data_IF_033737741264
#
_entry.id   IF_033737741264
#
_cell.length_a   1.000
_cell.length_b   1.000
_cell.length_c   1.000
_cell.angle_alpha   90.00
_cell.angle_beta   90.00
_cell.angle_gamma   90.00
#
_symmetry.space_group_name_H-M   'P 1'
#
loop_
_entity.id
_entity.type
_entity.pdbx_description
1 polymer ?
#
# COMPACT_ATOMS: atom_id res chain seq x y z
N UNK A 1 -12.06 9.03 4.08
CA UNK A 1 -12.28 7.76 3.80
C UNK A 1 -11.17 7.09 4.70
N UNK A 2 -11.03 6.33 5.81
CA UNK A 2 -10.25 5.35 6.28
C UNK A 2 -9.59 4.62 5.29
N UNK A 3 -8.52 4.76 5.22
CA UNK A 3 -7.80 3.42 3.90
C UNK A 3 -7.28 2.08 5.12
N UNK A 4 -8.16 0.84 4.09
CA UNK A 4 -8.38 -0.41 4.54
C UNK A 4 -6.67 -1.15 4.80
N UNK A 5 -6.09 -2.16 5.89
CA UNK A 5 -5.09 -2.62 5.51
C UNK A 5 -4.71 -3.47 4.29
N UNK A 6 -5.46 -3.80 4.07
CA UNK A 6 -5.63 -5.00 2.58
C UNK A 6 -5.69 -4.04 1.23
N UNK A 7 -6.23 -3.04 1.96
CA UNK A 7 -6.09 -1.79 0.46
C UNK A 7 -5.00 -1.31 0.60
N UNK A 8 -4.13 -0.79 1.33
CA UNK A 8 -2.85 -0.63 1.44
C UNK A 8 -1.90 -1.76 1.26
N UNK A 9 -2.10 -3.03 1.58
CA UNK A 9 -1.32 -3.97 1.03
C UNK A 9 -1.40 -4.30 -0.41
N UNK A 10 -1.93 -4.26 -1.10
CA UNK A 10 -2.29 -4.41 -2.30
C UNK A 10 -1.83 -2.95 -3.05
N UNK A 11 -1.83 -1.94 -2.79
CA UNK A 11 -1.53 -0.66 -3.57
C UNK A 11 -0.23 -0.83 -2.72
N UNK A 12 1.07 -0.95 -2.05
CA UNK A 12 2.24 -1.03 -1.81
C UNK A 12 2.72 -2.21 -2.79
N UNK A 13 1.89 -3.38 -3.02
CA UNK A 13 2.68 -4.61 -3.92
C UNK A 13 2.01 -4.34 -5.82
N UNK A 14 1.30 -3.05 -5.49
CA UNK A 14 1.01 -2.71 -7.03
C UNK A 14 2.07 -1.97 -7.47
N UNK A 15 2.78 -1.21 -6.39
CA UNK A 15 3.59 -0.14 -6.78
C UNK A 15 4.98 -0.46 -6.93
N UNK A 16 5.06 -1.55 -5.78
CA UNK A 16 6.76 -2.73 -6.44
C UNK A 16 6.63 -3.38 -7.33
N UNK A 17 4.96 -4.14 -7.70
CA UNK A 17 5.24 -4.22 -9.28
C UNK A 17 5.70 -3.35 -10.11
N UNK A 18 4.87 -2.55 -10.49
CA UNK A 18 5.28 -1.13 -11.09
C UNK A 18 6.61 -0.78 -11.26
N UNK A 19 6.99 -0.50 -10.18
CA UNK A 19 8.26 -0.08 -9.98
C UNK A 19 9.72 -0.85 -10.29
N UNK A 20 9.47 -2.06 -9.84
CA UNK A 20 10.22 -3.19 -10.88
C UNK A 20 10.17 -3.14 -12.04
N UNK A 21 9.21 -3.03 -13.04
CA UNK A 21 8.32 -2.99 -14.11
C UNK A 21 9.00 -2.36 -15.10
N UNK A 22 9.39 -1.04 -14.33
CA UNK A 22 10.08 0.72 -15.06
C UNK A 22 11.06 0.52 -14.50
N UNK A 23 12.14 -0.50 -14.29
CA UNK A 23 13.65 -0.51 -13.52
C UNK A 23 13.44 0.74 -12.63
N UNK A 24 13.03 1.25 -12.05
CA UNK A 24 12.92 1.95 -10.61
C UNK A 24 13.10 1.17 -9.22
N UNK A 25 13.11 0.24 -9.06
CA UNK A 25 13.31 -0.42 -7.91
C UNK A 25 14.37 -0.84 -7.74
N UNK A 26 15.67 0.10 -6.47
CA UNK A 26 16.90 -0.23 -6.68
C UNK A 26 16.92 -0.90 -4.88
N UNK A 27 18.01 -1.45 -5.21
CA UNK A 27 18.45 -2.43 -3.99
C UNK A 27 19.03 -1.96 -2.70
N UNK A 28 18.60 -0.68 -2.75
CA UNK A 28 18.63 -0.03 -1.15
C UNK A 28 17.66 1.00 -1.46
N UNK A 29 16.82 1.65 -0.76
CA UNK A 29 16.11 2.88 -0.50
C UNK A 29 16.10 3.82 0.48
N UNK A 30 16.76 5.24 0.53
CA UNK A 30 16.51 6.08 1.35
C UNK A 30 15.38 6.83 1.09
N UNK A 31 14.83 7.46 1.59
CA UNK A 31 13.43 8.50 1.81
C UNK A 31 12.82 8.87 0.68
N UNK A 32 13.52 9.96 0.21
CA UNK A 32 13.88 10.49 -1.45
C UNK A 32 13.76 9.61 -2.28
N UNK A 33 14.87 8.55 -2.54
CA UNK A 33 14.76 7.36 -3.48
C UNK A 33 12.94 6.53 -3.32
N UNK A 34 12.40 6.23 -2.40
CA UNK A 34 11.30 5.77 -2.28
C UNK A 34 9.89 6.83 -2.76
N UNK A 35 10.48 7.93 -2.28
CA UNK A 35 9.00 8.94 -2.53
C UNK A 35 9.21 9.07 -4.06
N UNK A 36 10.60 9.22 -4.84
CA UNK A 36 10.79 9.02 -5.93
C UNK A 36 9.70 8.13 -6.95
N UNK A 37 10.59 6.98 -6.67
CA UNK A 37 9.69 5.44 -7.02
C UNK A 37 7.83 5.46 -6.85
N UNK A 38 7.68 6.13 -5.81
CA UNK A 38 6.79 5.91 -5.42
C UNK A 38 5.51 6.96 -6.60
N UNK A 39 6.30 7.70 -6.79
CA UNK A 39 5.63 9.20 -7.66
C UNK A 39 5.68 8.55 -8.99
N UNK A 40 6.74 7.83 -9.24
CA UNK A 40 6.74 7.37 -10.66
C UNK A 40 5.61 6.24 -10.94
N UNK A 41 5.16 5.79 -10.43
CA UNK A 41 4.35 4.64 -10.02
C UNK A 41 2.39 5.38 -9.82
N UNK A 42 2.69 6.52 -9.71
CA UNK A 42 1.17 7.48 -9.93
C UNK A 42 -0.21 6.47 -10.59
N UNK A 43 -0.02 5.78 -11.68
CA UNK A 43 -0.90 5.01 -12.58
C UNK A 43 -1.71 4.22 -11.77
N UNK A 44 -0.67 3.47 -10.92
CA UNK A 44 -1.26 1.85 -9.95
C UNK A 44 -1.99 2.43 -8.68
N UNK A 45 -2.41 3.80 -8.48
CA UNK A 45 -3.10 4.40 -7.13
C UNK A 45 -3.84 3.70 -7.23
N UNK A 46 -4.73 3.29 -7.92
CA UNK A 46 -6.62 2.79 -8.13
C UNK A 46 -6.21 1.59 -7.38
N UNK A 47 -7.03 1.42 -5.78
CA UNK A 47 -7.56 0.21 -5.73
C UNK A 47 -8.99 -0.45 -6.38
N UNK A 48 -8.92 -1.40 -7.06
CA UNK A 48 -10.26 -1.67 -7.99
C UNK A 48 -11.50 -2.50 -6.65
N UNK A 49 -12.46 -2.19 -6.30
CA UNK A 49 -13.40 -2.78 -5.54
C UNK A 49 -13.60 -3.85 -5.61
N UNK A 50 -13.38 -4.54 -6.54
CA UNK A 50 -13.18 -6.28 -6.78
C UNK A 50 -11.73 -6.80 -6.57
N UNK A 51 -11.41 -7.71 -6.40
CA UNK A 51 -10.15 -8.63 -6.21
C UNK A 51 -9.99 -9.08 -7.80
N UNK A 52 -8.90 -9.43 -8.33
CA UNK A 52 -8.42 -10.28 -9.51
C UNK A 52 -9.45 -11.44 -9.44
N UNK A 53 -9.94 -12.06 -8.80
CA UNK A 53 -10.75 -12.64 -9.01
C UNK A 53 -12.12 -12.63 -8.50
N UNK A 54 -12.73 -11.59 -8.75
CA UNK A 54 -14.13 -10.89 -9.24
C UNK A 54 -14.58 -10.96 -7.46
N UNK A 55 -14.05 -10.89 -7.15
CA UNK A 55 -14.93 -11.14 -5.62
C UNK A 55 -14.72 -9.63 -5.09
N UNK A 56 -15.89 -9.56 -3.83
CA UNK A 56 -15.88 -8.14 -3.10
C UNK A 56 -14.92 -8.13 -2.27
N UNK A 57 -14.04 -6.87 -2.28
CA UNK A 57 -13.07 -7.10 -1.15
C UNK A 57 -13.56 -7.08 0.29
N UNK A 58 -12.91 -7.85 1.65
CA UNK A 58 -13.77 -7.51 2.52
C UNK A 58 -13.88 -6.46 3.45
N UNK A 59 -15.19 -6.24 3.93
CA UNK A 59 -15.55 -5.12 5.27
C UNK A 59 -15.48 -5.71 6.28
N UNK A 60 -15.34 -4.59 7.40
CA UNK A 60 -15.02 -4.79 8.71
C UNK A 60 -13.34 -4.84 9.08
N UNK A 61 -12.75 -4.83 8.34
CA UNK A 61 -10.99 -4.74 8.58
C UNK A 61 -10.82 -3.52 9.22
N UNK A 62 -9.63 -3.87 10.35
CA UNK A 62 -8.97 -2.69 10.76
C UNK A 62 -8.44 -1.90 9.69
N UNK A 63 -8.95 -0.29 10.35
CA UNK A 63 -7.53 0.68 9.31
C UNK A 63 -6.56 0.88 9.93
N UNK A 64 -5.32 0.89 9.15
CA UNK A 64 -4.52 1.81 9.88
C UNK A 64 -4.19 2.10 10.89
N UNK A 65 -5.00 3.63 10.69
CA UNK A 65 -5.01 4.43 12.05
C UNK A 65 -5.56 3.24 13.20
N UNK A 66 -6.21 2.06 13.54
CA UNK A 66 -6.64 1.36 14.43
C UNK A 66 -5.64 0.91 15.03
N UNK A 67 -4.69 0.07 14.18
CA UNK A 67 -3.60 -0.66 14.37
C UNK A 67 -2.17 0.44 14.68
N UNK A 68 -1.94 1.47 14.20
CA UNK A 68 -1.30 2.59 14.89
C UNK A 68 -1.87 2.38 16.33
N UNK A 69 -2.69 3.11 16.48
CA UNK A 69 -3.43 3.10 18.07
C UNK A 69 -3.50 2.07 19.00
N UNK A 70 -3.55 0.57 18.28
CA UNK A 70 -3.00 -0.38 19.00
C UNK A 70 -2.24 -0.58 19.97
N UNK A 71 -0.96 -0.27 18.72
CA UNK A 71 0.51 -0.84 18.99
C UNK A 71 1.02 0.93 20.07
N UNK A 72 0.52 1.88 20.04
CA UNK A 72 1.12 2.71 20.96
C UNK A 72 0.20 2.34 22.28
N UNK A 73 -0.67 1.83 22.46
CA UNK A 73 -1.10 1.57 23.94
C UNK A 73 -0.60 0.08 24.24
N UNK A 74 -0.15 -1.03 23.52
CA UNK A 74 0.73 -1.80 23.73
C UNK A 74 2.43 -1.23 24.38
N UNK A 75 3.13 -0.59 23.51
CA UNK A 75 3.59 0.19 23.80
C UNK A 75 4.58 1.12 25.41
N UNK A 76 3.17 1.62 26.30
CA UNK A 76 3.21 1.43 27.40
C UNK A 76 3.06 0.69 28.12
#
# INVERSE_FOLDING_TARGET
MQKRLSDIRYLMSSVEAEARRIGMWPARQNVEEAVKTFSACVSVRAVPHLTAKNRKRRQGQLSWKTVVALMRRHQK
#
